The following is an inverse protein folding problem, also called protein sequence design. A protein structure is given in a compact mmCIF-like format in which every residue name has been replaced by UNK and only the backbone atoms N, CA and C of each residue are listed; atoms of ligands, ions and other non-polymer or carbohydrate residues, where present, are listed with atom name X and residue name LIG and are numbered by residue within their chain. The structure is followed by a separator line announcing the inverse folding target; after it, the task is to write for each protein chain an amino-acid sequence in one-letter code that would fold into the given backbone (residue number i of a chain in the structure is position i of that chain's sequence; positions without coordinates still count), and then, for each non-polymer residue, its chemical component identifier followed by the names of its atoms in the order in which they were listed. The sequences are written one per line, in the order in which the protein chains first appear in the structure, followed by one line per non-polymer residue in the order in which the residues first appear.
data_IF_964519023314
#
_entry.id   IF_964519023314
#
_cell.length_a   1.000
_cell.length_b   1.000
_cell.length_c   1.000
_cell.angle_alpha   90.00
_cell.angle_beta   90.00
_cell.angle_gamma   90.00
#
_symmetry.space_group_name_H-M   'P 1'
#
loop_
_entity.id
_entity.type
_entity.pdbx_description
1 polymer ?
#
# COMPACT_ATOMS: atom_id res chain seq x y z
N UNK A 1 -2.24 17.69 18.80
CA UNK A 1 -2.09 17.54 17.36
C UNK A 1 -1.05 18.15 16.41
N UNK A 2 -0.73 19.22 16.86
CA UNK A 2 0.47 19.73 15.63
C UNK A 2 1.85 18.82 15.86
N UNK A 3 2.44 18.35 16.90
CA UNK A 3 3.39 17.91 16.85
C UNK A 3 3.43 16.69 16.92
N UNK A 4 2.06 16.14 16.74
CA UNK A 4 2.34 14.43 16.29
C UNK A 4 1.95 14.42 14.89
N UNK A 5 1.52 15.60 13.98
CA UNK A 5 1.35 15.59 12.93
C UNK A 5 2.93 15.29 12.04
N UNK A 6 3.57 16.34 13.01
CA UNK A 6 4.73 16.81 12.73
C UNK A 6 5.95 15.84 12.48
N UNK A 7 5.71 14.75 13.89
CA UNK A 7 6.10 13.89 13.90
C UNK A 7 6.23 12.95 12.81
N UNK A 8 4.99 12.28 12.18
CA UNK A 8 4.27 11.59 11.36
C UNK A 8 5.39 12.13 9.90
N UNK A 9 4.95 13.21 9.45
CA UNK A 9 5.70 13.87 8.31
C UNK A 9 7.22 13.45 8.28
N UNK A 10 7.73 13.52 9.36
CA UNK A 10 9.17 13.09 9.12
C UNK A 10 9.73 11.94 9.66
N UNK A 11 8.57 11.21 9.99
CA UNK A 11 8.82 10.10 9.93
C UNK A 11 8.77 8.96 7.96
N UNK A 12 7.61 9.65 7.34
CA UNK A 12 7.33 9.34 6.34
C UNK A 12 8.63 9.94 5.11
N UNK A 13 8.91 11.03 5.50
CA UNK A 13 9.96 11.83 4.33
C UNK A 13 11.32 10.62 4.91
N UNK A 14 11.60 10.45 5.81
CA UNK A 14 12.56 9.42 6.32
C UNK A 14 12.66 7.97 5.91
N UNK A 15 11.29 7.40 5.99
CA UNK A 15 10.83 5.99 5.29
C UNK A 15 11.33 6.32 3.61
N UNK A 16 10.80 7.29 3.06
CA UNK A 16 10.72 7.72 1.42
C UNK A 16 12.22 7.63 1.08
N UNK A 17 12.92 8.29 1.81
CA UNK A 17 14.16 8.58 1.71
C UNK A 17 15.33 7.16 1.66
N UNK A 18 14.76 5.82 2.58
CA UNK A 18 15.22 5.07 2.31
C UNK A 18 14.50 3.71 1.63
N UNK A 19 13.53 3.93 1.29
CA UNK A 19 12.55 3.13 0.05
C UNK A 19 13.08 3.48 -1.45
N UNK A 20 13.11 4.83 -1.90
CA UNK A 20 13.30 5.00 -3.00
C UNK A 20 15.16 5.26 -3.47
N UNK A 21 15.74 3.90 -3.51
CA UNK A 21 17.10 4.16 -3.68
C UNK A 21 17.40 4.25 -5.04
N UNK A 22 17.00 4.07 -6.09
CA UNK A 22 17.72 3.90 -7.05
C UNK A 22 16.78 5.12 -8.42
N UNK A 23 17.36 5.56 -9.82
CA UNK A 23 16.36 6.17 -10.41
C UNK A 23 15.63 5.81 -10.92
N UNK A 24 15.45 4.14 -10.83
CA UNK A 24 14.30 3.49 -11.63
C UNK A 24 12.84 3.39 -10.29
N UNK A 25 13.19 3.93 -9.05
CA UNK A 25 12.45 3.50 -7.97
C UNK A 25 11.49 5.22 -7.82
N UNK A 26 10.18 4.59 -8.51
CA UNK A 26 9.63 6.19 -8.25
C UNK A 26 8.53 6.35 -7.27
N UNK A 27 8.26 7.39 -6.99
CA UNK A 27 7.19 7.24 -5.93
C UNK A 27 6.33 8.85 -6.36
N UNK A 28 4.98 8.76 -5.31
CA UNK A 28 4.18 9.73 -5.74
C UNK A 28 3.89 10.02 -4.35
N UNK A 29 3.45 10.86 -3.97
CA UNK A 29 2.51 11.59 -2.48
C UNK A 29 1.15 12.25 -2.78
N UNK A 30 0.07 11.54 -2.40
CA UNK A 30 -1.22 11.65 -2.14
C UNK A 30 -1.49 12.41 -0.47
N UNK A 31 -2.16 13.45 -0.15
CA UNK A 31 -2.53 13.67 1.01
C UNK A 31 -4.23 13.64 0.70
N UNK A 32 -4.96 13.35 1.90
CA UNK A 32 -6.06 12.91 2.29
C UNK A 32 -6.98 13.79 3.28
N UNK A 33 -7.75 14.40 2.45
CA UNK A 33 -8.77 15.61 3.53
C UNK A 33 -10.25 14.89 3.23
N UNK A 34 -10.75 15.97 3.06
CA UNK A 34 -12.53 15.73 2.56
C UNK A 34 -12.36 15.14 1.31
N UNK A 35 -11.21 15.49 0.35
CA UNK A 35 -11.02 15.07 -1.33
C UNK A 35 -9.32 14.61 -1.30
N UNK A 36 -9.49 13.78 -2.30
CA UNK A 36 -8.15 13.16 -2.66
C UNK A 36 -7.18 14.67 -3.56
N UNK A 37 -6.14 14.38 -2.43
CA UNK A 37 -4.66 15.78 -3.50
C UNK A 37 -3.69 14.79 -3.61
N UNK A 38 -3.06 14.77 -5.28
CA UNK A 38 -2.07 14.59 -5.45
C UNK A 38 -1.02 15.28 -5.61
N UNK A 39 -0.29 15.52 -4.43
CA UNK A 39 0.88 17.00 -3.84
C UNK A 39 2.33 16.41 -4.49
N UNK A 40 2.20 15.44 -5.00
CA UNK A 40 3.57 14.99 -5.83
C UNK A 40 3.55 13.85 -6.31
N UNK A 41 3.64 13.73 -7.83
CA UNK A 41 3.41 13.02 -9.21
C UNK A 41 4.95 12.50 -9.26
N UNK A 42 4.47 10.77 -9.90
CA UNK A 42 5.58 10.10 -9.95
C UNK A 42 7.20 11.04 -10.03
N UNK A 43 7.83 10.60 -9.47
CA UNK A 43 9.38 11.17 -9.04
C UNK A 43 10.71 10.57 -8.40
N UNK A 44 11.93 10.22 -8.83
CA UNK A 44 12.47 9.53 -8.00
C UNK A 44 13.44 10.03 -7.23
N UNK A 45 13.09 11.49 -6.89
CA UNK A 45 13.66 12.85 -6.62
C UNK A 45 13.07 13.06 -5.20
N UNK A 46 13.97 12.24 -4.09
CA UNK A 46 13.38 12.56 -2.64
C UNK A 46 13.45 13.96 -2.26
N UNK A 47 14.25 14.51 -2.36
CA UNK A 47 13.59 15.75 -2.25
C UNK A 47 12.58 16.57 -2.56
N UNK A 48 12.21 16.55 -3.48
CA UNK A 48 10.46 16.75 -4.23
C UNK A 48 9.27 15.98 -2.86
N UNK A 49 9.77 15.19 -2.81
CA UNK A 49 8.60 14.15 -1.99
C UNK A 49 8.82 14.48 -0.59
N UNK A 50 10.16 14.40 0.40
CA UNK A 50 10.10 15.13 1.23
C UNK A 50 9.59 16.90 1.61
N UNK A 51 9.65 17.79 0.46
CA UNK A 51 9.05 18.95 0.08
C UNK A 51 7.69 18.83 0.50
N UNK A 52 7.04 17.96 -0.43
CA UNK A 52 5.65 18.25 -0.80
C UNK A 52 5.19 17.21 0.79
N UNK A 53 5.66 16.60 1.30
CA UNK A 53 5.27 15.99 2.61
C UNK A 53 5.13 17.03 3.49
N UNK A 54 6.35 17.73 4.15
CA UNK A 54 6.76 18.97 4.92
C UNK A 54 5.29 20.16 4.58
N UNK A 55 5.07 20.30 3.88
CA UNK A 55 4.45 21.52 3.16
C UNK A 55 2.35 20.80 3.28
N UNK A 56 2.22 19.76 4.21
CA UNK A 56 0.79 18.68 4.64
C UNK A 56 0.61 19.70 5.34
N UNK A 57 -1.15 20.15 5.84
CA UNK A 57 -1.28 20.07 6.57
C UNK A 57 -2.54 19.57 6.71
N UNK A 58 -3.36 19.32 8.25
CA UNK A 58 -4.19 18.81 8.48
C UNK A 58 -5.47 19.53 8.70
N UNK A 59 -6.82 19.19 7.91
CA UNK A 59 -8.19 19.23 7.88
C UNK A 59 -8.94 18.67 7.50
N UNK A 60 -10.21 19.14 8.06
CA UNK A 60 -11.25 18.65 7.59
C UNK A 60 -11.60 17.29 7.55
N UNK A 61 -12.58 16.31 6.99
CA UNK A 61 -13.01 14.96 7.54
C UNK A 61 -11.97 14.15 6.21
N UNK A 62 -12.11 13.01 5.81
CA UNK A 62 -10.60 11.92 5.87
C UNK A 62 -11.59 10.83 4.74
N UNK A 63 -11.94 11.30 3.38
CA UNK A 63 -12.05 10.55 2.10
C UNK A 63 -10.99 9.10 2.04
N UNK A 64 -10.49 8.60 3.00
CA UNK A 64 -9.61 7.62 3.06
C UNK A 64 -9.55 6.43 1.90
N UNK A 65 -10.55 5.83 1.51
CA UNK A 65 -10.97 4.70 0.64
C UNK A 65 -11.04 5.68 -0.45
N UNK A 66 -11.28 6.74 -1.19
CA UNK A 66 -11.30 7.65 -2.28
C UNK A 66 -9.83 7.56 -2.94
N UNK A 67 -8.89 8.34 -1.61
CA UNK A 67 -7.56 8.20 -1.99
C UNK A 67 -6.96 7.06 -2.16
N UNK A 68 -7.04 5.67 -1.42
CA UNK A 68 -6.44 4.54 -1.62
C UNK A 68 -6.86 4.19 -3.26
N UNK A 69 -8.16 4.34 -3.45
CA UNK A 69 -8.67 4.34 -5.02
C UNK A 69 -7.60 4.65 -5.93
N UNK A 70 -7.73 6.29 -5.61
CA UNK A 70 -7.11 6.48 -6.56
C UNK A 70 -5.31 6.51 -6.72
N UNK A 71 -4.82 6.46 -5.34
CA UNK A 71 -3.67 5.75 -5.91
C UNK A 71 -3.68 4.37 -6.40
N UNK A 72 -4.54 3.35 -6.20
CA UNK A 72 -4.07 2.06 -6.74
C UNK A 72 -3.95 2.36 -8.43
N UNK A 73 -5.38 3.02 -9.14
CA UNK A 73 -5.22 3.64 -10.42
C UNK A 73 -4.44 3.90 -10.83
N UNK A 74 -3.74 5.12 -10.37
CA UNK A 74 -2.45 5.59 -10.50
C UNK A 74 -1.17 4.79 -10.27
N UNK A 75 -1.09 4.04 -9.61
CA UNK A 75 0.25 2.89 -9.47
C UNK A 75 0.26 2.04 -11.09
N UNK A 76 -0.91 1.52 -11.59
CA UNK A 76 -1.45 0.89 -12.58
C UNK A 76 -1.49 1.64 -14.08
N UNK A 77 -1.37 3.31 -13.61
CA UNK A 77 -1.42 4.13 -14.82
C UNK A 77 -0.27 4.09 -16.19
N UNK A 78 0.47 3.54 -15.28
CA UNK A 78 2.32 3.76 -15.98
C UNK A 78 2.27 2.16 -16.72
N UNK A 79 2.29 2.63 -17.98
CA UNK A 79 2.94 1.63 -19.05
C UNK A 79 4.56 0.59 -19.07
N UNK A 80 4.86 -0.18 -17.91
CA UNK A 80 6.09 -1.09 -17.94
C UNK A 80 6.62 -2.02 -18.57
N UNK A 81 7.59 -1.85 -19.18
CA UNK A 81 8.08 -3.10 -20.40
C UNK A 81 8.73 -4.09 -19.56
N UNK A 82 8.67 -3.70 -17.86
CA UNK A 82 9.40 -5.18 -17.58
C UNK A 82 8.53 -5.03 -15.98
N UNK A 83 8.74 -6.19 -15.44
CA UNK A 83 7.73 -6.61 -13.97
C UNK A 83 8.20 -5.27 -13.05
N UNK A 84 7.36 -4.65 -12.31
CA UNK A 84 7.52 -3.71 -11.17
C UNK A 84 7.02 -4.00 -10.22
N UNK A 85 7.24 -3.68 -9.02
CA UNK A 85 6.21 -4.08 -7.80
C UNK A 85 5.46 -2.72 -7.75
N UNK A 86 4.43 -3.27 -7.60
CA UNK A 86 3.21 -1.93 -7.19
C UNK A 86 2.98 -2.08 -5.53
N UNK A 87 3.44 -0.75 -5.04
CA UNK A 87 3.53 -0.65 -3.55
C UNK A 87 2.76 0.18 -3.33
N UNK A 88 1.73 0.12 -2.39
CA UNK A 88 1.04 1.40 -1.81
C UNK A 88 1.93 1.56 0.04
N UNK A 89 1.74 2.76 -0.21
CA UNK A 89 2.06 2.90 2.25
C UNK A 89 0.48 3.78 2.58
N UNK A 90 0.24 3.57 3.15
CA UNK A 90 -0.97 4.12 3.93
C UNK A 90 -0.77 4.81 5.18
N UNK A 91 -0.45 5.74 5.81
CA UNK A 91 -0.20 6.36 6.99
C UNK A 91 -1.56 6.72 7.69
N UNK A 92 -1.97 6.27 8.06
CA UNK A 92 -3.63 7.22 9.02
C UNK A 92 -3.80 6.38 9.68
N UNK A 93 -5.02 6.68 10.66
CA UNK A 93 -5.96 5.85 12.19
C UNK A 93 -6.91 4.93 11.21
N UNK A 94 -7.46 4.74 9.77
CA UNK A 94 -8.31 3.86 9.19
C UNK A 94 -9.34 4.89 9.07
N UNK A 95 -9.83 5.90 10.22
CA UNK A 95 -10.93 6.62 9.97
C UNK A 95 -11.57 6.90 8.58
N UNK A 96 -12.53 6.70 7.85
CA UNK A 96 -13.03 7.35 6.79
C UNK A 96 -14.33 7.97 6.89
N UNK A 97 -14.85 8.96 6.56
CA UNK A 97 -15.89 10.00 6.95
C UNK A 97 -16.30 10.74 5.65
N UNK A 98 -15.87 10.32 5.04
CA UNK A 98 -15.50 11.26 3.68
C UNK A 98 -15.90 11.09 2.08
N UNK A 99 -15.43 9.53 1.81
CA UNK A 99 -15.42 8.54 0.37
C UNK A 99 -16.51 8.14 0.12
N UNK A 100 -16.58 8.08 -1.71
CA UNK A 100 -17.80 7.71 -2.10
C UNK A 100 -17.19 5.97 -2.21
N UNK A 101 -16.19 5.44 -2.03
CA UNK A 101 -15.99 4.34 -2.59
C UNK A 101 -15.82 3.67 -1.05
N UNK A 102 -16.76 1.97 -1.12
CA UNK A 102 -16.18 0.91 -0.19
C UNK A 102 -15.27 0.75 0.43
N UNK A 103 -14.73 0.10 1.38
CA UNK A 103 -13.16 -0.75 1.69
C UNK A 103 -13.52 -1.92 0.44
N UNK A 104 -14.37 -2.77 0.60
CA UNK A 104 -14.78 -3.40 -0.87
C UNK A 104 -14.67 -3.08 -2.47
N UNK A 105 -14.41 -2.37 -2.53
CA UNK A 105 -14.49 -1.75 -3.88
C UNK A 105 -13.06 -1.44 -3.93
N UNK A 106 -12.36 -0.72 -3.06
CA UNK A 106 -11.40 -0.20 -2.97
C UNK A 106 -10.35 -1.51 -2.84
N UNK A 107 -10.59 -2.55 -1.90
CA UNK A 107 -9.46 -3.90 -2.26
C UNK A 107 -9.47 -4.62 -3.73
N UNK A 108 -10.96 -4.76 -4.22
CA UNK A 108 -11.17 -5.03 -5.64
C UNK A 108 -10.19 -4.43 -6.74
N UNK A 109 -9.87 -3.53 -6.27
CA UNK A 109 -9.11 -2.23 -7.33
C UNK A 109 -7.66 -2.73 -7.13
N UNK A 110 -7.51 -2.68 -5.66
CA UNK A 110 -5.68 -2.75 -5.24
C UNK A 110 -5.72 -4.48 -5.82
N UNK A 111 -6.49 -5.52 -6.12
CA UNK A 111 -6.07 -6.87 -6.67
C UNK A 111 -5.76 -6.51 -7.78
N UNK A 112 -7.28 -6.22 -8.68
CA UNK A 112 -7.40 -6.32 -10.02
C UNK A 112 -6.01 -4.95 -10.61
N UNK A 113 -5.31 -4.29 -10.06
CA UNK A 113 -4.30 -3.50 -10.14
C UNK A 113 -2.83 -3.53 -9.76
N UNK A 114 -3.25 -5.22 -9.43
CA UNK A 114 -1.78 -5.95 -8.42
C UNK A 114 -0.82 -4.84 -7.23
N UNK A 115 -1.83 -4.13 -6.73
CA UNK A 115 -1.23 -3.07 -5.86
C UNK A 115 -1.19 -3.91 -4.18
N UNK A 116 -0.02 -4.16 -3.88
CA UNK A 116 0.06 -4.48 -2.64
C UNK A 116 -0.15 -3.13 -1.71
N UNK A 117 -1.09 -3.28 -0.39
CA UNK A 117 -0.91 -1.98 0.64
C UNK A 117 -0.57 -2.54 1.86
N UNK A 118 0.25 -1.16 2.03
CA UNK A 118 1.01 -1.91 3.52
C UNK A 118 0.29 -0.64 4.27
N UNK A 119 0.45 -0.66 5.37
CA UNK A 119 -0.95 0.14 6.64
C UNK A 119 0.32 0.34 7.46
N UNK A 120 0.40 2.03 8.09
CA UNK A 120 0.68 2.09 9.47
C UNK A 120 -0.33 3.15 10.36
N UNK A 121 -1.13 2.57 11.33
CA UNK A 121 -1.68 2.98 12.04
C UNK A 121 -1.53 4.45 12.69
N UNK A 122 -1.47 5.41 12.96
CA UNK A 122 -1.01 6.19 13.43
C UNK A 122 -1.92 6.72 14.99
N UNK A 123 -2.80 5.45 14.99
CA UNK A 123 -3.79 5.42 16.37
C UNK A 123 -2.81 5.47 17.72
N UNK A 124 -3.59 6.40 18.69
CA UNK A 124 -2.33 5.96 20.10
C UNK A 124 -2.83 4.45 20.66
N UNK A 125 -1.96 3.90 21.25
CA UNK A 125 -2.29 2.42 21.54
C UNK A 125 -3.16 2.89 22.81
N UNK A 126 -3.38 3.60 23.59
CA UNK A 126 -4.27 3.83 24.31
C UNK A 126 -5.85 4.43 24.10
N UNK A 127 -6.22 4.67 23.31
CA UNK A 127 -7.42 4.81 22.56
C UNK A 127 -8.33 3.99 22.65
N UNK A 128 -9.43 3.63 23.03
CA UNK A 128 -10.51 2.54 23.07
C UNK A 128 -11.44 2.76 22.48
N UNK A 129 -11.36 4.16 21.50
CA UNK A 129 -12.68 4.64 20.83
C UNK A 129 -13.45 3.41 19.89
N UNK A 130 -14.43 3.03 19.25
CA UNK A 130 -15.11 1.93 18.78
C UNK A 130 -14.98 2.54 17.48
N UNK A 131 -14.93 3.72 16.85
CA UNK A 131 -14.07 4.25 15.40
C UNK A 131 -12.98 3.81 14.64
N UNK A 132 -12.06 4.23 15.66
CA UNK A 132 -10.68 3.82 15.29
C UNK A 132 -10.19 2.10 15.84
N UNK A 133 -11.31 1.76 16.49
CA UNK A 133 -10.97 -0.08 16.42
C UNK A 133 -11.50 -0.04 14.91
N UNK A 134 -12.27 0.09 14.56
CA UNK A 134 -12.67 -0.35 13.26
C UNK A 134 -11.91 0.23 11.88
N UNK A 135 -11.21 1.39 12.40
CA UNK A 135 -10.43 1.96 11.55
C UNK A 135 -9.17 0.97 11.20
N UNK A 136 -8.81 0.58 12.54
CA UNK A 136 -7.26 -0.33 13.15
C UNK A 136 -7.65 -1.57 11.81
N UNK A 137 -9.29 -2.10 12.19
CA UNK A 137 -9.61 -3.17 11.15
C UNK A 137 -9.91 -3.33 9.97
N UNK A 138 -10.32 -2.11 9.31
CA UNK A 138 -10.07 -1.74 8.01
C UNK A 138 -9.00 -1.78 7.37
N UNK A 139 -7.67 -1.11 7.87
CA UNK A 139 -6.62 -1.25 8.04
C UNK A 139 -5.81 -2.44 7.60
N UNK A 140 -5.92 -3.43 8.17
CA UNK A 140 -5.56 -4.65 8.67
C UNK A 140 -6.61 -5.71 7.52
N UNK A 141 -7.60 -5.41 7.09
CA UNK A 141 -8.14 -6.53 6.15
C UNK A 141 -7.57 -5.86 4.63
N UNK A 142 -7.11 -5.08 4.24
CA UNK A 142 -7.06 -4.49 2.97
C UNK A 142 -5.46 -4.84 2.87
N UNK A 143 -4.51 -4.71 4.08
CA UNK A 143 -3.40 -5.25 4.25
C UNK A 143 -3.21 -6.22 3.57
N UNK A 144 -3.99 -7.32 4.53
CA UNK A 144 -3.65 -8.88 4.69
C UNK A 144 -4.49 -9.37 2.68
N UNK A 145 -4.87 -8.77 2.51
CA UNK A 145 -6.17 -9.18 1.21
C UNK A 145 -5.26 -8.90 0.27
N UNK A 146 -4.79 -7.77 0.08
CA UNK A 146 -3.74 -7.63 -0.92
C UNK A 146 -2.34 -7.60 -1.03
N UNK A 147 -1.73 -8.46 -0.05
CA UNK A 147 -0.37 -9.14 0.29
C UNK A 147 0.36 -8.08 0.93
N UNK A 148 0.32 -7.09 1.63
CA UNK A 148 0.84 -6.39 2.44
C UNK A 148 1.00 -6.52 3.97
N UNK A 149 1.20 -5.75 4.85
CA UNK A 149 1.25 -5.84 5.89
C UNK A 149 0.59 -4.33 6.81
N UNK A 150 -0.55 -4.83 7.87
CA UNK A 150 -0.73 -3.62 8.77
C UNK A 150 0.33 -3.72 9.88
N UNK A 151 0.89 -2.55 10.33
CA UNK A 151 1.74 -1.83 11.50
C UNK A 151 0.85 -1.18 12.60
N UNK A 152 0.56 -1.43 14.04
CA UNK A 152 -0.13 -1.01 14.92
C UNK A 152 1.09 -0.40 16.08
N UNK A 153 2.51 0.39 15.34
CA UNK A 153 2.76 0.99 16.49
C UNK A 153 2.58 1.68 18.06
N UNK A 154 1.31 2.36 18.16
CA UNK A 154 0.71 2.29 19.40
C UNK A 154 1.25 3.96 19.60
N UNK A 155 2.97 4.16 19.38
CA UNK A 155 3.56 5.72 20.01
C UNK A 155 4.06 6.52 18.84
N UNK A 156 4.56 7.13 18.64
CA UNK A 156 4.98 8.17 18.39
C UNK A 156 6.34 7.07 17.96
N UNK A 157 7.16 7.07 18.82
CA UNK A 157 8.52 6.36 19.25
C UNK A 157 8.41 4.90 17.81
N UNK A 158 7.20 4.51 18.21
CA UNK A 158 6.98 2.78 17.37
C UNK A 158 6.94 3.38 15.87
N UNK A 159 6.43 4.38 15.66
CA UNK A 159 6.47 4.80 14.32
C UNK A 159 7.91 4.71 13.15
N UNK A 160 8.69 4.78 13.62
CA UNK A 160 10.07 4.93 13.18
C UNK A 160 10.49 3.20 13.06
N UNK A 161 10.40 2.51 14.02
CA UNK A 161 10.75 1.06 14.08
C UNK A 161 9.58 -0.09 12.85
N UNK A 162 8.29 0.51 13.11
CA UNK A 162 7.30 -0.47 11.89
C UNK A 162 7.98 0.21 10.85
N UNK A 163 8.36 1.81 9.98
CA UNK A 163 8.58 2.32 8.89
C UNK A 163 9.70 1.81 8.53
N UNK A 164 11.00 1.00 9.61
CA UNK A 164 11.83 0.44 8.95
C UNK A 164 11.92 -1.34 8.96
N UNK A 165 11.36 -1.72 9.42
CA UNK A 165 10.67 -3.01 9.43
C UNK A 165 9.64 -3.03 7.85
N UNK A 166 9.02 -2.21 7.78
CA UNK A 166 8.34 -2.39 6.22
C UNK A 166 9.29 -2.09 5.17
N UNK A 167 10.30 -0.57 5.42
CA UNK A 167 11.55 -0.57 4.30
C UNK A 167 12.05 -1.88 4.07
N UNK A 168 12.58 -3.22 5.11
CA UNK A 168 13.15 -4.15 4.53
C UNK A 168 12.40 -5.16 4.35
N UNK A 169 10.96 -5.06 4.28
CA UNK A 169 10.22 -5.88 4.00
C UNK A 169 9.78 -5.77 2.21
N UNK A 170 9.76 -4.03 2.33
CA UNK A 170 9.17 -3.76 0.79
C UNK A 170 10.84 -4.19 -0.13
N UNK A 171 12.05 -4.21 0.04
CA UNK A 171 13.26 -4.04 -0.49
C UNK A 171 13.46 -5.89 -0.52
N UNK A 172 13.08 -6.46 0.23
CA UNK A 172 13.34 -8.20 0.20
C UNK A 172 11.99 -8.92 -0.66
N UNK A 173 11.14 -8.07 -1.08
CA UNK A 173 10.40 -8.91 -2.22
C UNK A 173 10.57 -9.47 -3.18
N UNK A 174 9.84 -11.29 -3.34
CA UNK A 174 10.18 -11.91 -4.23
C UNK A 174 9.00 -11.51 -5.33
N UNK A 175 9.51 -11.76 -6.53
CA UNK A 175 8.19 -12.10 -7.88
C UNK A 175 7.89 -13.48 -7.80
N UNK A 176 7.25 -14.34 -7.60
CA UNK A 176 6.34 -15.77 -8.53
C UNK A 176 5.53 -15.67 -9.00
N UNK A 177 5.98 -16.38 -10.64
CA UNK A 177 4.74 -15.84 -11.39
C UNK A 177 4.24 -17.86 -11.58
N UNK A 178 3.02 -18.17 -11.96
CA UNK A 178 2.97 -19.68 -12.20
C UNK A 178 1.80 -19.15 -13.20
N UNK A 179 1.24 -20.55 -13.64
CA UNK A 179 0.23 -20.60 -14.47
C UNK A 179 -0.45 -21.64 -14.05
N UNK A 180 -1.87 -21.69 -13.75
CA UNK A 180 -2.76 -22.35 -13.91
C UNK A 180 -3.05 -23.59 -14.50
N UNK A 181 -3.32 -24.86 -14.12
CA UNK A 181 -3.58 -25.79 -15.08
C UNK A 181 -4.78 -25.40 -16.03
N UNK A 182 -5.64 -24.72 -15.77
CA UNK A 182 -7.06 -24.60 -16.39
C UNK A 182 -7.45 -23.00 -15.97
N UNK A 183 -6.49 -22.23 -17.00
CA UNK A 183 -6.77 -20.92 -16.21
C UNK A 183 -7.95 -20.41 -17.52
N UNK A 184 -9.29 -19.91 -17.12
CA UNK A 184 -10.11 -19.39 -17.64
C UNK A 184 -10.36 -17.90 -17.22
N UNK A 185 -10.07 -17.01 -18.73
CA UNK A 185 -10.36 -15.68 -17.73
C UNK A 185 -11.86 -15.04 -17.66
N UNK A 186 -12.61 -15.86 -16.78
CA UNK A 186 -13.83 -15.30 -16.64
C UNK A 186 -13.75 -14.20 -15.70
N UNK A 187 -13.22 -13.32 -15.28
CA UNK A 187 -13.18 -12.50 -14.17
C UNK A 187 -13.30 -12.51 -13.15
N UNK A 188 -13.91 -13.72 -12.18
CA UNK A 188 -13.64 -14.50 -11.20
C UNK A 188 -12.79 -14.63 -10.04
N UNK A 189 -13.10 -14.16 -8.79
CA UNK A 189 -11.76 -14.35 -8.03
C UNK A 189 -11.61 -15.63 -7.89
N UNK A 190 -10.07 -16.21 -7.50
CA UNK A 190 -9.45 -17.24 -7.13
C UNK A 190 -8.53 -16.61 -6.28
N UNK A 191 -8.61 -17.66 -5.23
CA UNK A 191 -8.01 -17.66 -3.93
C UNK A 191 -6.83 -18.60 -4.27
N UNK A 192 -5.62 -17.86 -3.50
CA UNK A 192 -4.59 -17.82 -3.37
C UNK A 192 -3.74 -18.61 -1.96
N UNK A 193 -3.38 -19.56 -1.78
CA UNK A 193 -2.64 -20.39 -0.35
C UNK A 193 -0.98 -20.05 -0.76
N UNK A 194 -0.30 -19.08 -0.12
CA UNK A 194 1.24 -19.67 -0.16
C UNK A 194 1.76 -19.68 0.69
N UNK A 195 2.64 -20.97 1.16
CA UNK A 195 3.18 -21.40 2.37
C UNK A 195 4.65 -21.14 1.98
N UNK A 196 5.98 -20.73 2.63
CA UNK A 196 7.30 -20.85 2.55
C UNK A 196 7.31 -21.49 3.94
N UNK A 197 8.50 -21.90 3.50
CA UNK A 197 9.70 -23.02 4.90
C UNK A 197 10.90 -22.41 4.67
N UNK A 198 11.80 -22.46 5.65
CA UNK A 198 13.15 -22.07 5.27
C UNK A 198 14.04 -23.00 6.48
N UNK A 199 14.46 -24.32 6.30
CA UNK A 199 15.26 -25.38 6.83
C UNK A 199 14.27 -25.93 8.45
N UNK A 200 13.36 -26.73 7.58
CA UNK A 200 12.20 -27.26 8.28
C UNK A 200 11.12 -26.10 9.56
N UNK A 201 11.52 -24.75 9.12
CA UNK A 201 10.57 -24.20 10.02
C UNK A 201 9.61 -22.78 8.93
N UNK A 202 8.47 -22.97 9.27
CA UNK A 202 7.86 -21.96 8.55
C UNK A 202 8.06 -20.57 8.92
N UNK A 203 7.75 -20.21 7.50
CA UNK A 203 8.35 -18.70 7.26
C UNK A 203 6.72 -17.96 7.05
N UNK A 204 6.76 -16.29 7.84
CA UNK A 204 5.76 -15.38 7.64
C UNK A 204 5.79 -15.13 6.53
N UNK A 205 4.74 -15.42 5.36
CA UNK A 205 4.48 -14.67 4.16
C UNK A 205 3.71 -13.73 3.97
N UNK A 206 3.97 -12.84 3.49
CA UNK A 206 3.07 -11.49 3.02
C UNK A 206 2.79 -11.41 1.34
N UNK A 207 1.81 -11.93 1.14
CA UNK A 207 1.10 -12.80 -0.94
C UNK A 207 -0.31 -12.40 -0.75
N UNK A 208 -0.77 -11.81 -1.76
CA UNK A 208 -2.21 -11.55 -1.95
C UNK A 208 -3.01 -13.09 -2.09
N UNK A 209 -4.23 -12.56 -1.18
CA UNK A 209 -5.36 -13.80 -1.13
C UNK A 209 -5.59 -14.04 -2.02
N UNK A 210 -5.76 -13.90 -3.04
CA UNK A 210 -5.87 -14.34 -4.46
C UNK A 210 -6.12 -13.02 -5.53
N UNK A 211 -6.85 -13.42 -6.94
CA UNK A 211 -6.97 -12.67 -7.82
C UNK A 211 -7.95 -12.56 -8.88
N UNK A 212 -8.15 -11.65 -9.38
CA UNK A 212 -9.43 -11.77 -10.48
C UNK A 212 -8.71 -12.31 -11.97
N UNK A 213 -9.25 -13.55 -11.88
CA UNK A 213 -8.88 -13.99 -13.44
C UNK A 213 -8.93 -13.00 -14.58
N UNK A 214 -8.45 -12.49 -15.38
CA UNK A 214 -8.40 -11.55 -16.21
C UNK A 214 -8.81 -11.40 -17.63
N UNK A 215 -10.30 -10.74 -17.78
CA UNK A 215 -10.33 -11.37 -19.06
C UNK A 215 -9.63 -10.77 -20.47
N UNK A 216 -8.76 -9.79 -19.94
CA UNK A 216 -8.01 -9.13 -21.29
C UNK A 216 -6.76 -10.22 -20.93
N UNK A 217 -6.26 -10.96 -22.19
CA UNK A 217 -5.32 -11.54 -22.63
C UNK A 217 -3.89 -10.71 -22.79
N UNK A 218 -3.51 -11.58 -21.23
CA UNK A 218 -1.83 -10.83 -21.28
C UNK A 218 -1.02 -11.25 -22.59
N UNK A 219 -0.67 -10.75 -23.20
CA UNK A 219 0.21 -10.99 -24.52
C UNK A 219 1.46 -11.41 -23.59
N UNK A 220 1.43 -12.95 -24.30
CA UNK A 220 2.80 -13.47 -23.73
C UNK A 220 4.00 -12.51 -24.28
N UNK A 221 4.66 -12.67 -23.37
CA UNK A 221 6.21 -12.17 -23.63
C UNK A 221 6.88 -12.99 -24.79
N UNK A 222 7.39 -12.04 -26.01
CA UNK A 222 8.09 -12.55 -27.15
C UNK A 222 9.00 -13.17 -26.64
N UNK A 223 9.19 -14.62 -27.07
CA UNK A 223 10.04 -15.41 -27.06
C UNK A 223 11.10 -14.75 -28.01
N UNK A 224 11.95 -14.15 -27.87
CA UNK A 224 13.73 -13.76 -28.88
C UNK A 224 13.95 -15.40 -29.08
N UNK A 225 14.01 -15.66 -30.58
CA UNK A 225 14.56 -16.92 -31.13
C UNK A 225 15.84 -16.85 -31.46
#
# INVERSE_FOLDING_TARGET
MTDRFKFEQAAAIKFLQKVVTGPDDLAFVVAVNNSVLLVQDFTPDRGKMAHAIDELATAGGTALWDAVNFAAEKLASRLETQPVARVMVVISDGEDNSSSVTLKEVITTALRREVAVYTVSTRDAMSRDESGILGDQALQTISQLTGGAAYRPGSASGLNGSLSELQEVIRSRYLISYRPDSFQPDGHYRAIDISAEKNGHKLRVYARRGYYASTAQAKPPETDQ
#
